data_IF_666121446014
#
_entry.id   IF_666121446014
#
_cell.length_a   1.000
_cell.length_b   1.000
_cell.length_c   1.000
_cell.angle_alpha   90.00
_cell.angle_beta   90.00
_cell.angle_gamma   90.00
#
_symmetry.space_group_name_H-M   'P 1'
#
loop_
_entity.id
_entity.type
_entity.pdbx_description
1 polymer ?
#
# COMPACT_ATOMS: atom_id res chain seq x y z
N UNK A 1 -12.72 -18.69 8.47
CA UNK A 1 -11.16 -17.61 8.89
C UNK A 1 -10.31 -18.08 8.69
N UNK A 2 -9.40 -17.55 7.92
CA UNK A 2 -8.25 -18.08 7.71
C UNK A 2 -7.08 -18.18 9.28
N UNK A 3 -6.54 -18.90 9.76
CA UNK A 3 -6.06 -19.09 11.08
C UNK A 3 -4.87 -18.13 10.81
N UNK A 4 -4.85 -16.69 11.50
CA UNK A 4 -3.78 -15.78 11.22
C UNK A 4 -2.54 -15.82 12.35
N UNK A 5 -3.13 -16.76 13.43
CA UNK A 5 -2.13 -16.94 14.95
C UNK A 5 -0.70 -17.26 14.30
N UNK A 6 -0.53 -17.83 12.89
CA UNK A 6 1.23 -18.10 12.79
C UNK A 6 1.61 -16.88 11.32
N UNK A 7 0.94 -16.06 11.44
CA UNK A 7 1.24 -14.96 10.25
C UNK A 7 1.89 -13.89 10.66
N UNK A 8 3.25 -13.63 10.69
CA UNK A 8 3.74 -12.53 10.66
C UNK A 8 4.26 -11.06 9.68
N UNK A 9 3.29 -9.97 10.02
CA UNK A 9 3.33 -8.99 9.43
C UNK A 9 4.49 -8.00 10.10
N UNK A 10 5.40 -7.53 8.94
CA UNK A 10 6.25 -6.48 8.81
C UNK A 10 6.18 -4.88 8.05
N UNK A 11 5.67 -4.09 8.38
CA UNK A 11 5.74 -3.11 7.61
C UNK A 11 6.84 -2.28 7.65
N UNK A 12 7.32 -1.59 6.63
CA UNK A 12 8.67 -0.58 6.68
C UNK A 12 8.64 0.57 6.33
N UNK A 13 8.28 1.67 6.93
CA UNK A 13 7.88 2.99 6.51
C UNK A 13 8.78 3.72 6.89
N UNK A 14 9.44 4.78 5.49
CA UNK A 14 10.00 5.95 5.64
C UNK A 14 9.44 7.07 5.82
N UNK A 15 9.97 7.89 6.61
CA UNK A 15 9.15 9.21 6.67
C UNK A 15 9.22 10.16 5.53
N UNK A 16 7.84 10.68 5.97
CA UNK A 16 7.31 11.82 4.58
C UNK A 16 7.08 10.89 3.51
N UNK A 17 6.14 9.20 4.09
CA UNK A 17 5.79 8.58 2.73
C UNK A 17 4.41 8.35 3.00
N UNK A 18 3.56 7.86 1.50
CA UNK A 18 2.53 7.02 2.11
C UNK A 18 2.03 6.34 3.00
N UNK A 19 2.85 5.33 3.64
CA UNK A 19 2.90 4.62 4.40
C UNK A 19 1.86 4.08 5.79
N UNK A 20 1.39 5.78 6.08
CA UNK A 20 0.62 5.58 6.88
C UNK A 20 -1.05 5.23 6.53
N UNK A 21 -1.41 4.85 5.05
CA UNK A 21 -2.52 4.04 4.91
C UNK A 21 -2.95 2.53 4.73
N UNK A 22 -1.70 2.44 5.44
CA UNK A 22 -1.34 0.76 5.30
C UNK A 22 -1.74 0.65 7.25
N UNK A 23 -0.74 1.08 7.80
CA UNK A 23 -1.26 1.36 9.16
C UNK A 23 -2.74 1.09 9.50
N UNK A 24 -3.61 1.96 8.95
CA UNK A 24 -4.90 2.29 9.09
C UNK A 24 -5.56 1.17 8.80
N UNK A 25 -5.21 0.64 7.79
CA UNK A 25 -5.72 -0.76 7.29
C UNK A 25 -5.49 -1.60 7.74
N UNK A 26 -4.18 -2.05 8.53
CA UNK A 26 -3.49 -2.90 9.07
C UNK A 26 -4.55 -3.06 10.46
N UNK A 27 -5.00 -1.75 11.49
CA UNK A 27 -5.75 -1.40 12.31
C UNK A 27 -7.21 -2.08 11.57
N UNK A 28 -7.75 -1.87 10.98
CA UNK A 28 -9.34 -1.70 10.36
C UNK A 28 -9.37 -3.52 10.41
N UNK A 29 -8.12 -4.12 9.73
CA UNK A 29 -7.68 -5.63 9.78
C UNK A 29 -8.32 -6.02 11.22
N UNK A 30 -7.41 -5.65 11.87
CA UNK A 30 -7.14 -5.86 13.50
C UNK A 30 -5.99 -6.84 13.31
N UNK A 31 -5.62 -7.31 12.45
CA UNK A 31 -3.75 -8.11 12.73
C UNK A 31 -3.00 -7.15 13.44
N UNK A 32 -2.30 -8.64 13.53
CA UNK A 32 -1.23 -8.05 14.39
C UNK A 32 0.01 -7.82 13.52
N UNK A 33 0.96 -7.07 13.47
CA UNK A 33 1.77 -6.47 12.44
C UNK A 33 3.57 -5.62 13.60
N UNK A 34 4.29 -5.43 12.88
CA UNK A 34 5.50 -4.84 13.13
C UNK A 34 5.40 -3.50 12.63
N UNK A 35 5.77 -2.69 12.79
CA UNK A 35 6.67 -1.28 12.25
C UNK A 35 8.09 -1.00 12.24
N UNK A 36 8.71 -1.27 11.08
CA UNK A 36 10.38 -0.75 11.15
C UNK A 36 10.49 0.70 10.77
N UNK A 37 10.91 1.69 11.17
CA UNK A 37 10.50 3.10 10.77
C UNK A 37 12.10 3.49 10.03
N UNK A 38 11.84 4.45 9.02
CA UNK A 38 13.28 4.78 8.41
C UNK A 38 13.41 6.31 8.27
N UNK A 39 14.56 7.04 8.83
CA UNK A 39 14.76 8.64 8.26
C UNK A 39 15.32 8.91 6.97
N UNK A 40 14.84 9.84 6.41
CA UNK A 40 15.46 10.12 5.30
C UNK A 40 16.89 10.80 5.28
N UNK A 41 17.46 10.64 3.89
CA UNK A 41 19.14 11.47 4.43
C UNK A 41 18.89 12.56 4.25
N UNK A 42 19.62 13.54 4.54
CA UNK A 42 19.83 14.80 3.99
C UNK A 42 19.24 15.17 3.19
N UNK A 43 19.68 14.62 2.12
CA UNK A 43 19.21 14.49 0.24
C UNK A 43 17.70 14.65 0.42
N UNK A 44 16.74 14.28 1.54
CA UNK A 44 16.09 13.67 1.17
C UNK A 44 15.88 12.21 0.69
N UNK A 45 16.66 11.52 0.20
CA UNK A 45 17.00 10.04 -0.30
C UNK A 45 16.33 8.77 0.78
N UNK A 46 16.13 7.59 0.25
CA UNK A 46 16.31 6.76 1.82
C UNK A 46 17.48 6.23 1.58
N UNK A 47 17.48 5.72 2.78
CA UNK A 47 18.52 4.76 3.38
C UNK A 47 18.95 3.31 2.73
N UNK A 48 19.49 3.19 2.39
CA UNK A 48 20.52 2.00 1.67
C UNK A 48 19.86 1.36 2.71
N UNK A 49 19.75 0.94 3.84
CA UNK A 49 18.88 -0.26 5.16
C UNK A 49 17.51 -0.18 4.39
N UNK A 50 17.17 0.38 3.30
CA UNK A 50 15.35 0.18 3.05
C UNK A 50 15.79 -0.63 1.77
N UNK A 51 16.83 -0.21 0.96
CA UNK A 51 17.05 -1.03 -0.74
C UNK A 51 17.49 -2.22 -0.43
N UNK A 52 18.05 -2.41 0.81
CA UNK A 52 18.46 -4.44 1.26
C UNK A 52 17.21 -4.86 1.81
N UNK A 53 15.48 -4.37 1.84
CA UNK A 53 14.57 -4.61 1.79
C UNK A 53 14.01 -5.10 1.05
N UNK A 54 14.04 -4.03 -0.32
CA UNK A 54 13.05 -4.04 -1.24
C UNK A 54 14.03 -3.13 -2.40
N UNK A 55 14.60 -3.57 -3.63
CA UNK A 55 15.49 -2.64 -4.57
C UNK A 55 15.22 -1.40 -4.98
N UNK A 56 14.00 -1.18 -4.70
CA UNK A 56 12.85 0.21 -5.11
C UNK A 56 13.14 0.98 -4.18
N UNK A 57 13.51 0.96 -2.83
CA UNK A 57 14.21 1.81 -2.07
C UNK A 57 12.64 2.85 -1.39
N UNK A 58 11.59 2.29 -1.57
CA UNK A 58 10.41 3.15 -1.70
C UNK A 58 9.66 2.78 -0.22
N UNK A 59 8.63 3.68 0.04
CA UNK A 59 7.97 3.33 1.32
C UNK A 59 6.45 3.33 0.74
N UNK A 60 5.56 2.20 0.91
CA UNK A 60 5.39 1.39 1.95
C UNK A 60 5.66 0.18 1.04
N UNK A 61 6.82 -0.77 2.48
CA UNK A 61 6.99 -2.13 1.50
C UNK A 61 6.59 -3.09 2.99
N UNK A 62 5.88 -4.65 2.83
CA UNK A 62 5.40 -4.70 3.95
C UNK A 62 5.99 -6.48 3.82
N UNK A 63 6.51 -6.74 4.53
CA UNK A 63 7.03 -8.13 4.24
C UNK A 63 6.04 -9.39 5.47
N UNK A 64 5.80 -10.73 5.08
CA UNK A 64 4.58 -11.47 5.25
C UNK A 64 5.10 -12.60 5.08
N UNK A 65 5.47 -13.05 6.39
CA UNK A 65 5.93 -14.31 6.55
C UNK A 65 4.75 -15.26 7.31
N UNK A 66 4.46 -16.52 6.58
CA UNK A 66 3.73 -17.71 6.72
C UNK A 66 4.38 -18.98 7.04
N UNK A 67 3.69 -20.38 8.02
CA UNK A 67 4.20 -21.37 7.83
C UNK A 67 3.89 -21.81 6.62
N UNK A 68 3.47 -21.56 5.27
CA UNK A 68 3.59 -21.74 4.19
C UNK A 68 4.35 -21.69 3.09
N UNK A 69 5.38 -20.59 3.57
CA UNK A 69 5.98 -20.06 2.48
C UNK A 69 7.53 -20.14 3.39
N UNK A 70 8.34 -21.01 2.37
CA UNK A 70 9.72 -21.30 3.01
C UNK A 70 10.60 -19.63 3.36
N UNK A 71 10.35 -18.76 2.25
CA UNK A 71 10.77 -17.45 2.12
C UNK A 71 10.05 -16.31 2.37
N UNK A 72 9.86 -15.32 3.65
CA UNK A 72 9.19 -14.17 3.18
C UNK A 72 8.44 -13.40 2.11
N UNK A 73 7.32 -13.12 1.62
CA UNK A 73 6.51 -12.66 0.86
C UNK A 73 7.39 -10.86 1.29
N UNK A 74 7.68 -10.57 0.20
CA UNK A 74 7.81 -8.85 -0.42
C UNK A 74 6.96 -8.22 -0.61
N UNK A 75 6.23 -7.41 -0.40
CA UNK A 75 5.31 -6.33 -0.73
C UNK A 75 5.73 -5.12 -0.85
N UNK A 76 5.66 -4.56 -2.05
CA UNK A 76 5.73 -3.21 -2.68
C UNK A 76 4.69 -2.85 -3.97
N UNK A 77 4.78 -1.18 -3.50
CA UNK A 77 3.24 -0.76 -4.21
C UNK A 77 2.04 -0.91 -3.55
N UNK A 78 1.49 0.33 -2.88
CA UNK A 78 0.56 0.26 -1.95
C UNK A 78 -0.77 0.01 -2.39
N UNK A 79 -1.55 -0.01 -3.75
CA UNK A 79 -2.54 -0.82 -4.22
C UNK A 79 -2.23 -1.94 -4.08
N UNK A 80 -0.98 -3.12 -4.39
CA UNK A 80 -1.19 -4.01 -4.13
C UNK A 80 -0.50 -4.53 -3.12
N UNK A 81 -0.40 -3.90 -2.06
CA UNK A 81 -0.39 -3.82 -0.51
C UNK A 81 -1.53 -4.52 -0.47
N UNK A 82 -2.54 -3.26 -0.65
CA UNK A 82 -3.80 -3.10 -0.02
C UNK A 82 -4.71 -4.51 -0.14
N UNK A 83 -4.82 -4.58 -1.83
CA UNK A 83 -5.58 -5.59 -2.03
C UNK A 83 -4.82 -7.43 -1.82
N UNK A 84 -4.03 -7.10 -1.53
CA UNK A 84 -3.61 -8.90 -1.19
C UNK A 84 -3.90 -8.80 0.79
N UNK A 85 -3.88 -7.78 1.29
CA UNK A 85 -4.32 -7.44 2.73
C UNK A 85 -5.82 -7.28 3.08
N UNK A 86 -6.43 -6.59 1.72
CA UNK A 86 -8.30 -6.97 2.33
C UNK A 86 -8.20 -8.26 1.40
N UNK A 87 -8.02 -9.14 1.16
CA UNK A 87 -8.01 -10.06 -0.03
C UNK A 87 -7.98 -11.55 0.91
N UNK A 88 -6.71 -11.60 1.64
CA UNK A 88 -5.92 -12.23 2.75
C UNK A 88 -7.18 -12.15 3.95
N UNK A 89 -6.93 -10.69 4.57
CA UNK A 89 -7.11 -10.80 6.15
C UNK A 89 -8.50 -9.97 6.26
N UNK A 90 -9.17 -9.41 5.44
CA UNK A 90 -10.38 -9.09 5.00
C UNK A 90 -11.61 -9.31 4.84
N UNK A 91 -11.73 -10.84 4.92
CA UNK A 91 -13.12 -11.52 4.64
C UNK A 91 -13.89 -10.92 3.43
N UNK A 92 -15.12 -10.94 4.02
CA UNK A 92 -16.18 -10.49 2.66
C UNK A 92 -16.41 -8.77 3.00
N UNK A 93 -15.30 -8.21 3.96
CA UNK A 93 -15.90 -6.53 4.83
C UNK A 93 -15.41 -5.60 3.55
N UNK A 94 -14.38 -5.81 2.99
CA UNK A 94 -13.51 -4.45 2.78
C UNK A 94 -13.58 -4.47 0.81
N UNK A 95 -13.90 -5.73 0.30
CA UNK A 95 -13.82 -5.25 -1.35
C UNK A 95 -15.84 -5.94 -1.44
N UNK A 96 -15.93 -4.97 -2.09
CA UNK A 96 -17.42 -4.70 -2.81
C UNK A 96 -17.35 -6.34 -3.63
N UNK A 97 -18.90 -6.16 -3.46
CA UNK A 97 -18.91 -7.51 -4.78
C UNK A 97 -18.85 -7.25 -6.42
N UNK A 98 -17.65 -7.84 -6.55
CA UNK A 98 -17.32 -7.52 -8.32
C UNK A 98 -18.84 -8.09 -8.98
N UNK A 99 -19.52 -8.74 -9.30
CA UNK A 99 -20.59 -9.14 -10.31
C UNK A 99 -22.11 -8.89 -9.57
N UNK A 100 -23.04 -8.62 -10.19
CA UNK A 100 -24.42 -8.59 -10.11
C UNK A 100 -25.07 -9.58 -10.63
N UNK A 101 -25.70 -10.27 -9.31
CA UNK A 101 -25.93 -11.58 -9.19
C UNK A 101 -26.84 -12.07 -10.76
N UNK A 102 -25.96 -13.31 -11.60
CA UNK A 102 -26.39 -13.64 -12.65
C UNK A 102 -25.39 -13.33 -13.42
N UNK A 103 -24.91 -12.03 -13.07
CA UNK A 103 -23.71 -11.18 -14.39
C UNK A 103 -22.45 -11.70 -14.31
N UNK A 104 -21.91 -13.00 -14.15
CA UNK A 104 -20.81 -13.52 -13.47
C UNK A 104 -20.77 -13.15 -15.13
N UNK A 105 -19.03 -12.86 -15.18
CA UNK A 105 -18.25 -12.60 -16.37
C UNK A 105 -18.64 -11.98 -17.79
N UNK A 106 -19.76 -11.38 -17.43
CA UNK A 106 -20.51 -10.47 -18.18
C UNK A 106 -19.87 -9.65 -18.83
N UNK A 107 -19.52 -8.85 -19.70
CA UNK A 107 -18.77 -7.78 -19.99
C UNK A 107 -20.15 -6.45 -20.04
N UNK A 108 -19.98 -5.67 -18.37
CA UNK A 108 -20.88 -4.82 -17.90
C UNK A 108 -21.63 -5.16 -17.13
N UNK A 109 -21.01 -6.49 -16.38
CA UNK A 109 -21.89 -7.43 -15.13
C UNK A 109 -21.53 -7.06 -13.86
N UNK A 110 -20.39 -6.05 -13.90
CA UNK A 110 -19.77 -5.47 -12.47
C UNK A 110 -20.81 -4.24 -11.81
N UNK A 111 -20.28 -4.68 -10.42
CA UNK A 111 -21.41 -3.46 -9.73
C UNK A 111 -20.76 -2.17 -10.10
N UNK A 112 -21.58 -1.47 -9.66
CA UNK A 112 -21.33 0.10 -9.39
C UNK A 112 -20.18 0.10 -8.88
N UNK A 113 -20.67 -0.65 -7.17
CA UNK A 113 -19.33 0.08 -6.14
C UNK A 113 -17.79 -1.06 -6.55
N UNK A 114 -17.97 -2.27 -6.87
CA UNK A 114 -16.81 -2.45 -7.61
C UNK A 114 -15.67 -1.66 -8.79
N UNK A 115 -16.80 -0.89 -9.69
CA UNK A 115 -16.29 -0.40 -10.51
C UNK A 115 -15.31 1.11 -9.61
N UNK A 116 -16.00 1.88 -8.52
CA UNK A 116 -15.37 3.34 -7.86
C UNK A 116 -14.57 2.49 -6.90
N UNK A 117 -14.72 0.83 -6.85
CA UNK A 117 -13.39 0.62 -5.85
C UNK A 117 -11.64 0.50 -6.60
N UNK A 118 -12.46 -0.01 -8.02
CA UNK A 118 -11.37 -0.29 -8.52
C UNK A 118 -10.27 0.77 -9.02
N UNK A 119 -11.82 2.15 -9.29
CA UNK A 119 -11.59 3.45 -9.73
C UNK A 119 -10.29 4.49 -8.81
N UNK A 120 -10.47 4.42 -7.65
CA UNK A 120 -10.53 4.95 -6.42
C UNK A 120 -8.80 4.04 -6.02
N UNK A 121 -8.91 2.83 -6.28
CA UNK A 121 -7.52 1.78 -6.28
C UNK A 121 -6.28 2.73 -7.54
N UNK A 122 -7.00 2.69 -8.04
CA UNK A 122 -6.01 3.31 -9.38
C UNK A 122 -6.04 4.99 -9.37
N UNK A 123 -6.79 5.60 -9.01
CA UNK A 123 -6.62 7.06 -9.23
C UNK A 123 -5.42 7.51 -8.19
N UNK A 124 -5.30 6.89 -7.03
CA UNK A 124 -4.37 7.67 -6.44
C UNK A 124 -3.07 7.78 -6.84
N UNK A 125 -2.41 6.78 -7.70
CA UNK A 125 -1.24 6.39 -8.24
C UNK A 125 -1.47 7.10 -9.60
N UNK A 126 -2.28 7.00 -10.13
CA UNK A 126 -2.12 6.85 -12.03
C UNK A 126 -2.79 8.41 -12.42
N UNK A 127 -3.48 9.25 -11.62
CA UNK A 127 -3.65 10.30 -11.62
C UNK A 127 -3.30 11.35 -10.59
N UNK A 128 -3.99 11.47 -9.50
CA UNK A 128 -3.29 12.07 -8.35
C UNK A 128 -1.96 12.72 -7.80
N UNK A 129 -1.12 11.47 -8.33
CA UNK A 129 0.10 11.43 -8.00
C UNK A 129 1.13 12.34 -8.45
N UNK A 130 1.03 11.96 -10.14
CA UNK A 130 1.73 12.81 -10.87
C UNK A 130 1.01 14.14 -11.10
N UNK A 131 0.22 14.71 -10.71
CA UNK A 131 -0.72 16.04 -10.56
C UNK A 131 0.12 16.83 -9.38
N UNK A 132 0.75 16.43 -7.92
CA UNK A 132 0.92 16.45 -7.02
C UNK A 132 2.44 17.14 -6.81
N UNK A 133 3.21 15.65 -8.27
CA UNK A 133 4.66 15.65 -8.07
C UNK A 133 4.81 17.68 -9.20
N UNK A 134 4.18 17.67 -10.31
CA UNK A 134 3.72 18.68 -10.87
C UNK A 134 3.51 19.93 -10.53
N UNK A 135 2.93 19.95 -9.53
CA UNK A 135 2.70 20.82 -8.78
C UNK A 135 3.80 21.32 -7.33
N UNK A 136 4.21 20.00 -6.85
CA UNK A 136 5.69 20.42 -6.55
C UNK A 136 6.74 21.10 -7.17
N UNK A 137 6.97 20.72 -8.19
CA UNK A 137 7.70 21.17 -9.65
C UNK A 137 7.78 22.78 -9.81
N UNK A 138 5.98 22.63 -9.77
CA UNK A 138 5.40 24.39 -10.38
C UNK A 138 5.52 25.23 -8.84
N UNK A 139 5.36 25.01 -7.76
CA UNK A 139 5.53 25.60 -6.76
C UNK A 139 6.85 25.96 -6.04
N UNK A 140 7.95 25.08 -6.92
CA UNK A 140 9.17 25.27 -6.92
C UNK A 140 9.76 26.78 -6.76
N UNK A 141 10.09 27.45 -5.28
CA UNK A 141 10.60 27.99 -4.61
C UNK A 141 10.64 27.08 -3.00
N UNK A 142 11.90 26.34 -3.66
CA UNK A 142 12.72 25.82 -2.50
C UNK A 142 13.59 26.99 -1.87
N UNK A 143 13.00 27.49 -0.27
CA UNK A 143 13.43 28.66 -0.07
C UNK A 143 14.84 29.04 -0.42
N UNK A 144 15.70 30.26 -0.99
CA UNK A 144 16.40 30.72 -0.91
C UNK A 144 16.01 32.07 0.02
N UNK A 145 15.98 31.49 1.14
CA UNK A 145 16.11 32.80 2.36
C UNK A 145 16.59 32.31 3.17
N UNK A 146 17.87 31.40 3.07
CA UNK A 146 18.89 32.17 4.12
C UNK A 146 20.51 32.17 3.53
N UNK A 147 20.85 32.89 2.69
CA UNK A 147 22.12 33.84 2.76
C UNK A 147 22.16 35.36 2.44
#
# INVERSE_FOLDING_TARGET
MTDTHDTKITLYWLEKSPAQRIVWLLEELKVPYEIKTFKRKADMTAPDELKKIHPLGKSPVVTITTPNCPEPLILAESAVIIEYLCTHFGGEKLIPQRYAEGKEGQVGGETEAWMRYQYFMHYTEGSLTPFLVMKVVMDGSFTELSS
#
